data_IF_595970689724
#
_entry.id   IF_595970689724
#
_cell.length_a   1.000
_cell.length_b   1.000
_cell.length_c   1.000
_cell.angle_alpha   90.00
_cell.angle_beta   90.00
_cell.angle_gamma   90.00
#
_symmetry.space_group_name_H-M   'P 1'
#
loop_
_entity.id
_entity.type
_entity.pdbx_description
1 polymer ?
#
# COMPACT_ATOMS: atom_id res chain seq x y z
N UNK A 1 2.42 10.15 -4.83
CA UNK A 1 2.71 11.21 -5.40
C UNK A 1 3.24 11.02 -6.83
N UNK A 2 4.42 10.77 -6.83
CA UNK A 2 5.25 10.34 -8.79
C UNK A 2 4.08 10.70 -9.71
N UNK A 3 3.50 9.48 -9.61
CA UNK A 3 2.54 9.24 -10.86
C UNK A 3 1.23 10.25 -10.82
N UNK A 4 1.29 11.00 -9.74
CA UNK A 4 -0.19 12.10 -9.92
C UNK A 4 0.93 13.29 -10.36
N UNK A 5 1.83 13.66 -10.24
CA UNK A 5 2.59 15.24 -10.59
C UNK A 5 2.61 15.42 -11.76
N UNK A 6 2.15 14.34 -12.46
CA UNK A 6 2.04 14.68 -14.51
C UNK A 6 0.49 15.75 -14.45
N UNK A 7 -0.36 14.86 -13.42
CA UNK A 7 -1.58 16.24 -13.57
C UNK A 7 -1.67 17.66 -13.01
N UNK A 8 -0.54 17.83 -12.28
CA UNK A 8 -0.28 19.24 -11.82
C UNK A 8 -1.02 18.96 -10.20
N UNK A 9 -0.24 20.31 -9.64
CA UNK A 9 -0.92 20.18 -8.31
C UNK A 9 0.90 19.74 -7.06
N UNK A 10 0.43 20.24 -5.77
CA UNK A 10 1.48 20.49 -4.79
C UNK A 10 1.15 19.22 -4.32
N UNK A 11 2.11 18.39 -4.06
CA UNK A 11 2.22 16.92 -2.99
C UNK A 11 3.25 17.07 -2.16
N UNK A 12 2.34 16.15 -1.19
CA UNK A 12 3.49 15.90 0.18
C UNK A 12 3.51 14.37 -0.06
N UNK A 13 4.38 13.42 0.53
CA UNK A 13 4.78 12.35 0.95
C UNK A 13 4.71 12.45 1.85
N UNK A 14 4.27 11.28 2.82
CA UNK A 14 4.21 10.91 4.46
C UNK A 14 4.71 8.80 4.76
N UNK A 15 5.72 9.47 5.43
CA UNK A 15 5.53 7.90 5.75
C UNK A 15 6.63 7.99 6.97
N UNK A 16 6.71 6.59 7.61
CA UNK A 16 7.24 6.68 9.12
C UNK A 16 8.92 5.81 8.89
N UNK A 17 9.19 5.23 7.75
CA UNK A 17 10.40 4.63 7.07
C UNK A 17 11.14 6.05 6.28
N UNK A 18 12.60 6.54 7.13
CA UNK A 18 13.17 7.16 6.89
C UNK A 18 14.10 6.40 5.23
N UNK A 19 13.91 5.13 5.27
CA UNK A 19 14.67 4.65 4.15
C UNK A 19 13.62 4.66 3.09
N UNK A 20 12.69 4.38 2.97
CA UNK A 20 11.04 4.65 1.45
C UNK A 20 11.41 6.15 1.24
N UNK A 21 11.49 7.38 2.80
CA UNK A 21 11.39 8.40 1.78
C UNK A 21 12.77 8.92 0.90
N UNK A 22 13.94 8.35 2.07
CA UNK A 22 15.18 8.24 0.89
C UNK A 22 15.01 7.78 -0.35
N UNK A 23 14.36 6.76 -0.72
CA UNK A 23 14.01 6.21 -2.28
C UNK A 23 13.34 7.10 -2.61
N UNK A 24 11.93 7.86 -2.41
CA UNK A 24 10.69 8.40 -2.56
C UNK A 24 11.58 9.84 -3.23
N UNK A 25 12.52 10.26 -2.44
CA UNK A 25 13.15 11.62 -2.60
C UNK A 25 14.21 11.14 -3.84
N UNK A 26 14.98 10.60 -3.97
CA UNK A 26 16.14 9.90 -5.26
C UNK A 26 15.16 10.23 -6.20
N UNK A 27 14.10 9.02 -6.28
CA UNK A 27 13.25 9.06 -7.60
C UNK A 27 12.38 10.09 -8.08
N UNK A 28 11.98 10.97 -6.90
CA UNK A 28 11.51 11.83 -7.23
C UNK A 28 12.29 13.27 -8.17
N UNK A 29 13.70 13.38 -7.67
CA UNK A 29 14.92 14.47 -8.43
C UNK A 29 15.31 13.80 -9.57
N UNK A 30 15.19 12.64 -9.54
CA UNK A 30 15.75 11.51 -11.33
C UNK A 30 14.51 11.99 -12.04
N UNK A 31 13.56 12.43 -11.94
CA UNK A 31 12.35 12.12 -12.36
C UNK A 31 11.59 13.94 -12.72
N UNK A 32 12.70 14.80 -11.85
CA UNK A 32 12.58 16.09 -12.04
C UNK A 32 11.64 16.70 -11.25
N UNK A 33 10.94 15.92 -10.17
CA UNK A 33 9.75 15.91 -9.70
C UNK A 33 9.47 16.80 -8.21
N UNK A 34 9.24 18.10 -8.52
CA UNK A 34 9.19 19.14 -6.59
C UNK A 34 8.14 18.16 -5.73
N UNK A 35 8.61 17.08 -5.22
CA UNK A 35 7.66 16.86 -3.91
C UNK A 35 8.60 16.98 -2.65
N UNK A 36 7.52 17.07 -2.11
CA UNK A 36 8.27 17.42 -0.23
C UNK A 36 8.04 16.13 0.58
N UNK A 37 8.96 15.39 1.02
CA UNK A 37 8.63 14.43 2.25
C UNK A 37 9.18 14.55 3.15
N UNK A 38 8.32 13.97 3.94
CA UNK A 38 8.44 13.73 5.38
C UNK A 38 7.80 12.55 6.00
N UNK A 39 9.27 12.22 6.70
CA UNK A 39 9.57 11.19 8.06
C UNK A 39 8.90 11.53 9.01
N UNK A 40 7.75 10.77 8.99
CA UNK A 40 6.51 10.99 10.43
C UNK A 40 5.80 10.08 10.78
N UNK A 41 5.19 9.68 12.02
CA UNK A 41 3.94 8.39 11.85
C UNK A 41 2.84 9.63 11.39
N UNK A 42 1.66 9.08 10.15
CA UNK A 42 0.78 10.03 10.27
C UNK A 42 -0.02 10.49 11.16
N UNK A 43 -0.26 9.69 12.58
CA UNK A 43 -0.97 10.07 13.44
C UNK A 43 -0.39 11.38 14.09
N UNK A 44 1.04 11.64 14.06
CA UNK A 44 1.90 12.88 14.64
C UNK A 44 2.07 14.20 13.71
N UNK A 45 1.33 13.67 12.33
CA UNK A 45 1.66 14.53 11.18
C UNK A 45 1.08 16.07 11.46
N UNK A 46 2.47 17.10 11.62
CA UNK A 46 1.85 18.26 11.70
C UNK A 46 1.72 19.44 10.40
N UNK A 47 0.62 19.56 10.06
CA UNK A 47 0.80 20.19 8.61
C UNK A 47 -0.44 21.27 8.75
N UNK A 48 -0.20 22.69 8.21
CA UNK A 48 -1.13 23.50 8.29
C UNK A 48 -2.91 22.71 8.40
N UNK A 49 -3.67 22.84 9.30
CA UNK A 49 -4.68 22.51 8.94
C UNK A 49 -6.01 22.84 7.51
N UNK A 50 -6.64 22.85 6.84
CA UNK A 50 -7.71 23.15 5.76
C UNK A 50 -6.60 23.67 4.30
N UNK A 51 -5.44 22.78 4.21
CA UNK A 51 -4.60 22.74 3.73
C UNK A 51 -4.45 21.83 2.12
N UNK A 52 -5.56 20.81 2.13
CA UNK A 52 -4.98 19.85 1.10
C UNK A 52 -6.46 19.54 1.01
N UNK A 53 -6.35 20.03 -0.37
CA UNK A 53 -8.23 19.11 -1.43
C UNK A 53 -8.03 17.31 -1.32
N UNK A 54 -6.90 16.92 -1.38
CA UNK A 54 -6.95 15.54 -1.65
C UNK A 54 -6.07 15.24 -0.23
N UNK A 55 -6.35 13.83 0.59
CA UNK A 55 -5.02 12.85 1.27
C UNK A 55 -5.39 11.65 0.15
N UNK A 56 -4.74 11.21 0.71
CA UNK A 56 -4.94 9.62 0.38
C UNK A 56 -3.84 8.20 1.08
N UNK A 57 -4.29 7.66 1.62
CA UNK A 57 -3.77 6.15 1.96
C UNK A 57 -3.80 4.91 0.91
N UNK A 58 -2.19 4.77 0.83
CA UNK A 58 -2.39 3.67 -0.53
C UNK A 58 -1.86 2.39 0.12
N UNK A 59 -2.53 1.26 0.55
CA UNK A 59 -1.87 0.11 1.38
C UNK A 59 -1.24 0.76 2.32
N UNK A 60 -2.34 1.36 3.15
CA UNK A 60 -1.52 1.02 4.52
C UNK A 60 -2.42 1.35 5.60
N UNK A 61 -3.96 1.66 5.26
CA UNK A 61 -4.81 2.44 6.18
C UNK A 61 -4.90 1.07 7.71
N UNK A 62 -4.54 0.09 7.20
CA UNK A 62 -4.98 -0.82 8.51
C UNK A 62 -3.52 -1.03 9.38
N UNK A 63 -2.32 0.07 8.72
CA UNK A 63 -1.60 0.37 10.26
C UNK A 63 -1.65 1.37 11.33
N UNK A 64 -2.99 1.92 10.90
CA UNK A 64 -2.87 3.28 11.39
C UNK A 64 -3.76 2.92 13.01
N UNK A 65 -3.86 3.66 13.97
CA UNK A 65 -5.01 4.20 14.63
C UNK A 65 -5.46 4.73 14.18
N UNK A 66 -7.27 4.62 13.68
CA UNK A 66 -8.17 5.19 13.24
C UNK A 66 -8.69 6.49 13.77
N UNK A 67 -8.66 6.17 15.35
CA UNK A 67 -9.16 7.35 16.14
C UNK A 67 -8.72 8.32 16.82
N UNK A 68 -7.33 8.55 16.24
CA UNK A 68 -6.32 9.44 16.10
C UNK A 68 -6.30 10.37 14.56
N UNK A 69 -6.23 9.11 13.57
CA UNK A 69 -6.05 9.25 11.86
C UNK A 69 -6.91 10.11 11.14
N UNK A 70 -8.25 9.53 11.51
CA UNK A 70 -9.21 9.84 11.02
C UNK A 70 -9.64 11.66 11.83
N UNK A 71 -9.65 11.78 12.14
CA UNK A 71 -10.12 13.32 12.83
C UNK A 71 -8.60 14.22 12.25
N UNK A 72 -7.33 13.76 12.34
CA UNK A 72 -6.16 14.48 11.86
C UNK A 72 -6.45 14.65 10.01
N UNK A 73 -6.60 14.19 9.53
CA UNK A 73 -6.88 14.08 8.45
C UNK A 73 -8.06 14.62 8.14
N UNK A 74 -8.90 14.88 8.48
CA UNK A 74 -10.38 15.97 8.20
C UNK A 74 -10.10 17.31 8.81
N UNK A 75 -8.99 17.59 9.98
CA UNK A 75 -8.21 18.73 10.14
C UNK A 75 -7.73 19.65 9.14
N UNK A 76 -6.55 18.41 8.49
CA UNK A 76 -5.87 18.56 7.46
C UNK A 76 -6.58 19.18 5.60
N UNK A 77 -7.91 18.55 5.80
CA UNK A 77 -8.55 18.87 4.25
C UNK A 77 -9.44 20.27 4.42
N UNK A 78 -9.28 20.37 3.52
CA UNK A 78 -10.24 22.17 3.17
C UNK A 78 -11.41 21.46 2.98
N UNK A 79 -12.56 22.61 3.36
CA UNK A 79 -14.21 22.03 2.78
C UNK A 79 -14.57 21.36 1.70
N UNK A 80 -14.81 20.36 1.88
CA UNK A 80 -15.13 19.40 0.56
C UNK A 80 -14.17 18.20 0.50
N UNK A 81 -13.20 18.64 0.96
CA UNK A 81 -11.81 17.83 0.48
C UNK A 81 -11.83 16.54 0.75
N UNK A 82 -11.41 15.43 0.07
CA UNK A 82 -11.69 14.24 -0.23
C UNK A 82 -10.39 13.30 0.86
N UNK A 83 -10.87 12.15 1.01
CA UNK A 83 -9.95 11.29 1.80
C UNK A 83 -10.08 9.81 0.82
N UNK A 84 -9.60 9.47 -0.19
CA UNK A 84 -8.89 8.09 -0.70
C UNK A 84 -8.21 7.23 -0.33
N UNK A 85 -8.50 6.25 0.17
CA UNK A 85 -8.37 4.96 0.75
C UNK A 85 -8.41 4.03 -0.41
N UNK A 86 -6.94 3.57 -0.59
CA UNK A 86 -6.81 2.30 -2.03
C UNK A 86 -5.84 0.89 -1.50
N UNK A 87 -6.60 0.50 -1.71
CA UNK A 87 -5.94 -1.07 -2.15
C UNK A 87 -5.56 -1.64 -3.03
N UNK A 88 -4.66 -3.23 -3.11
CA UNK A 88 -4.47 -3.52 -3.97
C UNK A 88 -4.30 -4.69 -3.78
N UNK A 89 -5.23 -6.03 -4.01
CA UNK A 89 -4.80 -7.13 -2.75
C UNK A 89 -5.07 -8.44 -4.36
N UNK A 90 -4.04 -9.02 -3.71
CA UNK A 90 -3.84 -10.25 -4.91
C UNK A 90 -5.49 -11.02 -4.07
N UNK A 91 -5.17 -12.14 -5.33
CA UNK A 91 -6.54 -13.23 -5.13
C UNK A 91 -5.98 -14.26 -4.91
N UNK A 92 -6.02 -14.29 -3.49
CA UNK A 92 -5.12 -15.63 -2.76
C UNK A 92 -5.81 -17.31 -3.40
N UNK A 93 -7.04 -17.01 -3.59
CA UNK A 93 -7.83 -18.33 -3.57
C UNK A 93 -8.26 -18.60 -4.81
N UNK A 94 -7.80 -17.66 -5.85
CA UNK A 94 -7.48 -17.85 -7.07
C UNK A 94 -6.47 -18.21 -7.79
N UNK A 95 -5.61 -18.08 -7.39
CA UNK A 95 -4.48 -18.11 -7.89
C UNK A 95 -3.08 -18.92 -7.03
N UNK A 96 -2.34 -20.17 -7.46
CA UNK A 96 -1.53 -21.00 -6.65
C UNK A 96 -0.69 -20.70 -7.19
N UNK A 97 0.05 -19.63 -7.65
CA UNK A 97 1.35 -18.80 -7.94
C UNK A 97 1.32 -17.45 -5.99
N UNK A 98 0.09 -17.54 -6.16
CA UNK A 98 0.04 -16.83 -4.85
C UNK A 98 -0.10 -17.20 -3.69
N UNK A 99 -0.55 -18.51 -3.57
CA UNK A 99 -0.25 -19.64 -2.85
C UNK A 99 0.51 -20.05 -2.28
N UNK A 100 0.96 -20.67 -3.30
CA UNK A 100 3.02 -21.41 -3.45
C UNK A 100 3.53 -20.29 -2.69
N UNK A 101 3.10 -18.79 -3.31
CA UNK A 101 4.36 -17.65 -3.00
C UNK A 101 3.95 -17.55 -1.45
N UNK A 102 3.01 -17.08 -0.37
CA UNK A 102 2.31 -17.05 0.51
C UNK A 102 3.47 -18.07 1.42
N UNK A 103 2.84 -19.67 1.20
CA UNK A 103 3.02 -20.54 1.86
C UNK A 103 4.72 -20.48 2.08
N UNK A 104 5.33 -20.48 0.93
CA UNK A 104 6.74 -20.28 1.17
C UNK A 104 7.29 -18.66 2.58
N UNK A 105 6.61 -18.08 2.33
CA UNK A 105 6.61 -17.12 3.27
C UNK A 105 6.53 -17.81 4.44
N UNK A 106 5.48 -18.07 4.48
CA UNK A 106 4.80 -18.25 6.03
C UNK A 106 6.06 -19.76 6.83
N UNK A 107 6.51 -20.44 5.95
CA UNK A 107 7.46 -21.53 6.04
C UNK A 107 8.80 -20.64 6.93
N UNK A 108 9.23 -19.87 6.51
CA UNK A 108 10.54 -19.12 6.96
C UNK A 108 9.88 -17.75 8.03
N UNK A 109 8.80 -17.43 7.93
CA UNK A 109 8.39 -16.36 8.98
C UNK A 109 6.70 -17.07 9.37
N UNK A 110 6.60 -18.03 10.18
CA UNK A 110 5.37 -18.43 10.63
C UNK A 110 4.44 -17.66 11.43
N UNK A 111 5.00 -16.68 11.92
CA UNK A 111 4.32 -15.58 13.19
C UNK A 111 4.06 -14.91 11.98
N UNK A 112 4.17 -14.30 10.45
CA UNK A 112 3.46 -13.74 9.93
C UNK A 112 1.99 -13.60 9.44
N UNK A 113 1.32 -12.84 9.68
CA UNK A 113 0.01 -12.59 10.26
C UNK A 113 -0.68 -11.98 8.46
N UNK A 114 0.07 -11.47 7.66
CA UNK A 114 -0.61 -10.63 6.43
C UNK A 114 -0.72 -11.71 5.47
N UNK A 115 -1.16 -13.18 5.71
CA UNK A 115 -1.43 -13.64 4.15
C UNK A 115 -2.66 -14.32 4.97
N UNK A 116 -3.34 -14.02 5.46
CA UNK A 116 -4.91 -14.72 5.74
C UNK A 116 -5.48 -13.48 5.13
N UNK A 117 -5.97 -14.35 4.13
CA UNK A 117 -6.66 -13.12 3.25
C UNK A 117 -7.72 -14.15 2.54
N UNK A 118 -8.84 -13.79 2.53
CA UNK A 118 -10.28 -13.33 2.49
C UNK A 118 -10.50 -12.41 0.96
N UNK A 119 -11.95 -12.73 0.50
CA UNK A 119 -12.54 -11.47 -0.28
C UNK A 119 -12.57 -10.49 0.73
N UNK A 120 -12.03 -9.20 0.81
CA UNK A 120 -11.99 -8.70 1.29
C UNK A 120 -12.62 -7.10 0.96
N UNK A 121 -13.93 -7.43 1.60
CA UNK A 121 -14.25 -5.61 1.44
C UNK A 121 -13.66 -4.95 2.85
N UNK A 122 -13.16 -4.14 2.57
CA UNK A 122 -12.42 -3.36 3.36
C UNK A 122 -14.40 -2.31 3.90
N UNK A 123 -14.65 -2.87 5.05
CA UNK A 123 -15.62 -1.61 5.66
C UNK A 123 -14.99 -0.39 5.92
N UNK A 124 -15.89 1.08 5.45
CA UNK A 124 -15.53 2.22 6.08
C UNK A 124 -15.72 2.44 7.35
N UNK A 125 -13.79 2.50 8.06
CA UNK A 125 -14.19 2.33 9.44
C UNK A 125 -15.26 3.11 10.68
N UNK A 126 -15.45 2.74 11.40
CA UNK A 126 -16.31 3.97 12.42
C UNK A 126 -15.91 5.17 13.22
N UNK A 127 -14.61 5.43 12.94
CA UNK A 127 -13.48 6.70 12.84
C UNK A 127 -14.23 7.70 11.96
N UNK A 128 -14.69 7.25 10.79
CA UNK A 128 -15.22 8.44 9.68
C UNK A 128 -16.51 8.57 9.98
N UNK A 129 -17.36 8.22 10.81
CA UNK A 129 -18.75 8.43 11.66
C UNK A 129 -18.39 10.44 11.74
N UNK A 130 -19.28 11.10 11.71
CA UNK A 130 -19.78 12.29 11.91
C UNK A 130 -18.33 13.31 11.32
N UNK A 131 -17.46 12.40 10.84
CA UNK A 131 -16.62 13.44 9.72
C UNK A 131 -16.30 13.35 8.67
N UNK A 132 -16.80 12.35 7.91
CA UNK A 132 -16.69 11.87 6.52
C UNK A 132 -18.66 11.43 5.84
N UNK A 133 -18.75 11.85 4.68
CA UNK A 133 -19.68 11.21 3.84
C UNK A 133 -18.75 10.15 2.89
N UNK A 134 -19.80 8.75 2.99
CA UNK A 134 -19.06 8.30 1.96
C UNK A 134 -19.76 8.19 0.48
N UNK A 135 -18.39 8.71 -0.75
CA UNK A 135 -19.25 8.86 -1.89
C UNK A 135 -19.66 7.69 -2.80
N UNK A 136 -18.40 6.88 -2.70
CA UNK A 136 -18.45 5.56 -3.07
C UNK A 136 -17.25 4.58 -2.31
N UNK A 137 -17.48 3.29 -2.86
CA UNK A 137 -16.73 2.28 -2.22
C UNK A 137 -16.47 1.16 -3.24
N UNK A 138 -15.69 1.44 -3.70
CA UNK A 138 -15.70 0.51 -5.17
C UNK A 138 -14.82 -0.66 -5.09
N UNK A 139 -15.57 -1.80 -5.49
CA UNK A 139 -14.00 -3.07 -5.66
C UNK A 139 -14.77 -3.50 -7.23
N UNK A 140 -13.07 -3.57 -8.15
CA UNK A 140 -12.71 -4.02 -8.89
C UNK A 140 -12.20 -5.18 -9.39
N UNK A 141 -12.24 -6.50 -10.37
CA UNK A 141 -11.23 -6.77 -10.42
C UNK A 141 -10.27 -6.31 -11.47
N UNK A 142 -8.45 -6.45 -11.83
CA UNK A 142 -7.94 -6.69 -12.43
C UNK A 142 -7.10 -7.83 -12.49
N UNK A 143 -6.55 -8.13 -13.64
CA UNK A 143 -5.30 -9.04 -14.14
C UNK A 143 -4.27 -8.55 -14.29
N UNK A 144 -3.42 -8.81 -13.84
CA UNK A 144 -1.68 -8.18 -13.60
C UNK A 144 -0.81 -8.91 -14.24
N UNK A 145 -0.24 -8.76 -14.82
CA UNK A 145 1.04 -9.19 -15.41
C UNK A 145 2.12 -9.19 -14.92
N UNK A 146 2.92 -10.42 -14.27
CA UNK A 146 4.04 -10.01 -13.87
C UNK A 146 5.43 -11.05 -14.90
N UNK A 147 6.33 -10.62 -14.52
CA UNK A 147 7.21 -11.39 -14.84
C UNK A 147 8.21 -12.24 -13.22
N UNK A 148 8.83 -12.91 -13.78
CA UNK A 148 9.55 -14.07 -12.27
C UNK A 148 10.10 -13.27 -11.91
N UNK A 149 11.14 -12.29 -12.36
CA UNK A 149 11.37 -11.23 -11.99
C UNK A 149 10.88 -10.21 -10.30
N UNK A 150 9.59 -9.56 -11.78
CA UNK A 150 9.22 -8.62 -11.10
C UNK A 150 7.94 -8.87 -9.84
N UNK A 151 7.78 -10.61 -9.99
CA UNK A 151 6.64 -11.46 -9.31
C UNK A 151 7.51 -11.33 -7.69
N UNK A 152 9.08 -12.22 -7.86
CA UNK A 152 9.82 -12.30 -6.80
C UNK A 152 10.32 -10.58 -6.02
N UNK A 153 10.50 -9.74 -6.65
CA UNK A 153 10.69 -8.42 -5.67
C UNK A 153 9.49 -7.80 -5.62
N UNK A 154 8.04 -8.21 -6.18
CA UNK A 154 6.92 -7.89 -5.34
C UNK A 154 6.58 -8.57 -4.27
N UNK A 155 7.05 -9.84 -3.74
CA UNK A 155 6.88 -10.40 -2.82
C UNK A 155 8.03 -10.71 -1.70
N UNK A 156 9.13 -10.05 -2.24
CA UNK A 156 10.84 -9.77 -1.31
C UNK A 156 10.04 -7.97 -0.39
N UNK A 157 9.56 -7.53 -1.04
CA UNK A 157 8.71 -6.26 -0.63
C UNK A 157 7.66 -6.10 0.32
N UNK A 158 7.18 -7.62 0.77
CA UNK A 158 6.23 -8.09 1.67
C UNK A 158 6.95 -7.62 3.20
N UNK A 159 5.78 -7.38 3.82
CA UNK A 159 6.75 -6.84 5.14
C UNK A 159 6.92 -8.48 6.11
N UNK A 160 6.07 -9.58 5.56
CA UNK A 160 6.91 -10.78 6.40
C UNK A 160 7.77 -10.67 6.18
N UNK A 161 9.05 -10.71 4.81
CA UNK A 161 9.82 -10.90 3.88
C UNK A 161 10.67 -9.67 3.90
N UNK A 162 10.70 -8.74 3.82
CA UNK A 162 11.97 -7.52 3.60
C UNK A 162 11.75 -7.04 5.05
N UNK A 163 10.94 -6.87 5.76
CA UNK A 163 10.74 -5.73 6.94
C UNK A 163 10.71 -6.85 8.20
N UNK A 164 10.38 -7.65 8.19
CA UNK A 164 10.60 -9.25 9.49
C UNK A 164 11.22 -9.81 9.47
N UNK A 165 11.85 -10.43 8.31
CA UNK A 165 13.10 -11.69 8.64
C UNK A 165 14.07 -11.30 8.41
N UNK A 166 15.65 -11.65 9.41
CA UNK A 166 16.53 -11.39 8.96
C UNK A 166 17.33 -11.50 7.71
N UNK A 167 18.32 -10.82 7.47
CA UNK A 167 18.53 -10.76 6.16
C UNK A 167 19.32 -12.38 5.12
N UNK A 168 19.40 -13.53 6.08
CA UNK A 168 20.31 -15.12 6.08
C UNK A 168 18.77 -15.20 5.50
N UNK A 169 17.49 -15.36 6.10
CA UNK A 169 16.58 -15.77 6.02
C UNK A 169 15.84 -15.16 4.80
N UNK A 170 16.34 -14.09 4.53
CA UNK A 170 15.67 -13.77 2.72
C UNK A 170 16.19 -14.08 2.09
N UNK A 171 17.82 -14.48 1.97
CA UNK A 171 17.87 -14.76 1.23
C UNK A 171 17.95 -16.54 0.87
N UNK A 172 18.00 -17.07 1.68
CA UNK A 172 17.57 -18.56 1.86
C UNK A 172 15.86 -18.58 1.28
N UNK A 173 14.97 -17.72 1.76
CA UNK A 173 13.56 -17.40 1.13
C UNK A 173 13.58 -17.40 -0.33
N UNK A 174 14.18 -16.04 -0.97
CA UNK A 174 14.45 -15.69 -1.97
C UNK A 174 15.31 -16.57 -2.72
N UNK A 175 16.31 -17.77 -2.79
CA UNK A 175 16.08 -18.89 -3.33
C UNK A 175 15.57 -19.80 -3.77
N UNK A 176 14.46 -20.41 -2.98
CA UNK A 176 13.60 -21.13 -3.20
C UNK A 176 12.44 -20.76 -3.64
N UNK A 177 12.12 -19.33 -3.66
CA UNK A 177 10.93 -18.70 -4.36
C UNK A 177 11.09 -18.69 -6.00
N UNK A 178 12.77 -18.09 -6.19
CA UNK A 178 12.94 -17.95 -7.47
C UNK A 178 13.43 -19.37 -8.14
N UNK A 179 13.70 -20.39 -7.45
CA UNK A 179 13.32 -22.04 -7.85
C UNK A 179 12.49 -22.60 -8.22
N UNK A 180 11.40 -22.18 -7.65
CA UNK A 180 9.83 -22.07 -7.64
C UNK A 180 9.16 -21.41 -9.10
N UNK A 181 9.47 -20.30 -8.85
CA UNK A 181 9.29 -19.24 -10.30
C UNK A 181 9.70 -19.70 -11.24
N UNK A 182 10.88 -20.50 -11.46
CA UNK A 182 11.60 -21.00 -12.88
C UNK A 182 11.12 -22.14 -13.36
N UNK A 183 9.71 -22.71 -12.63
CA UNK A 183 9.10 -23.77 -13.05
C UNK A 183 7.54 -23.18 -13.91
N UNK A 184 7.57 -21.82 -13.51
CA UNK A 184 6.27 -21.39 -14.32
C UNK A 184 6.67 -20.40 -15.51
N UNK A 185 5.93 -20.05 -16.92
CA UNK A 185 6.35 -19.06 -17.76
C UNK A 185 7.04 -17.80 -17.51
N UNK A 186 8.01 -17.28 -18.16
CA UNK A 186 8.29 -15.87 -18.04
C UNK A 186 7.77 -15.23 -17.56
N UNK A 187 5.91 -15.01 -18.09
CA UNK A 187 4.89 -14.09 -17.94
C UNK A 187 3.91 -15.16 -17.29
N UNK A 188 3.35 -14.33 -16.55
CA UNK A 188 2.41 -15.16 -15.71
C UNK A 188 1.27 -14.15 -15.23
N UNK A 189 0.12 -14.29 -15.06
CA UNK A 189 -1.36 -13.34 -14.79
C UNK A 189 -1.56 -13.69 -12.88
N UNK A 190 -1.41 -12.34 -12.74
CA UNK A 190 -1.64 -12.27 -11.39
C UNK A 190 -3.30 -11.81 -10.94
N UNK A 191 -4.24 -12.46 -10.37
CA UNK A 191 -5.57 -11.85 -10.30
C UNK A 191 -5.51 -10.70 -9.36
N UNK A 192 -6.05 -9.70 -9.40
CA UNK A 192 -6.47 -8.67 -8.24
C UNK A 192 -7.62 -8.27 -7.93
N UNK A 193 -7.72 -8.14 -6.53
CA UNK A 193 -8.83 -6.86 -6.21
C UNK A 193 -8.20 -5.04 -6.09
N UNK A 194 -9.13 -4.22 -7.12
CA UNK A 194 -8.52 -2.76 -7.35
C UNK A 194 -9.91 -2.50 -5.99
N UNK A 195 -9.53 -2.09 -4.61
CA UNK A 195 -10.38 -1.37 -3.78
C UNK A 195 -10.36 -0.16 -3.34
N UNK A 196 -11.28 0.88 -3.75
CA UNK A 196 -11.05 2.50 -3.70
C UNK A 196 -12.56 3.15 -2.52
N UNK A 197 -12.15 3.30 -1.46
CA UNK A 197 -13.20 3.88 -0.35
C UNK A 197 -12.89 5.71 -1.26
N UNK A 198 -13.80 6.77 -1.42
CA UNK A 198 -13.71 7.90 -1.74
C UNK A 198 -14.41 8.59 -0.64
N UNK A 199 -14.45 8.62 0.47
CA UNK A 199 -14.58 10.20 1.53
C UNK A 199 -14.65 11.38 1.24
N UNK A 200 -15.56 11.63 1.49
CA UNK A 200 -15.70 13.55 1.64
C UNK A 200 -15.55 13.80 2.71
N UNK A 201 -14.96 14.81 3.20
CA UNK A 201 -14.96 16.07 4.60
C UNK A 201 -16.65 16.55 4.94
N UNK A 202 -17.28 16.24 5.80
CA UNK A 202 -18.57 16.74 6.08
C UNK A 202 -18.03 18.35 6.73
#
# INVERSE_FOLDING_TARGET
>A
PRHMAKYGGEFVGVDISENQIKYAEKLSRDAGLDIRYIVCPAERLELPEQSFDVVTACQCLYYFDHEILFPKIHSLLKQKGRFLILFMEWLYFESDIVRTSIDLIKKYNPSWAGSEHTDVVYPVSSAAEGLFSVVSNETYRVDLTFTRESWNGRMKCCRGVGAEMPPEKVELWEKKHKKYLDTLPEKFVIPHHIIMTDLKKI
#
